data_IF_750997579121
#
_entry.id   IF_750997579121
#
_cell.length_a   1.000
_cell.length_b   1.000
_cell.length_c   1.000
_cell.angle_alpha   90.00
_cell.angle_beta   90.00
_cell.angle_gamma   90.00
#
_symmetry.space_group_name_H-M   'P 1'
#
loop_
_entity.id
_entity.type
_entity.pdbx_description
1 polymer ?
#
# COMPACT_ATOMS: atom_id res chain seq x y z
N UNK A 1 4.29 2.63 9.52
CA UNK A 1 5.50 2.34 10.50
C UNK A 1 6.23 2.67 10.33
N UNK A 2 6.83 3.17 9.84
CA UNK A 2 8.13 4.34 9.64
C UNK A 2 7.99 5.32 8.25
N UNK A 3 7.71 6.67 8.76
CA UNK A 3 7.11 7.32 8.30
C UNK A 3 8.66 8.39 8.20
N UNK A 4 9.98 8.79 8.00
CA UNK A 4 11.01 9.15 8.09
C UNK A 4 12.59 8.58 7.40
N UNK A 5 12.48 7.15 7.15
CA UNK A 5 12.80 6.45 6.31
C UNK A 5 12.96 6.16 5.28
N UNK A 6 14.28 6.08 4.54
CA UNK A 6 14.09 5.43 2.63
C UNK A 6 13.33 4.50 2.31
N UNK A 7 12.54 4.68 1.77
CA UNK A 7 11.82 3.34 1.25
C UNK A 7 12.14 2.07 0.95
N UNK A 8 13.90 2.13 0.99
CA UNK A 8 14.24 0.57 0.96
C UNK A 8 13.91 0.07 2.74
N UNK A 9 15.02 1.31 3.50
CA UNK A 9 14.90 0.69 4.74
C UNK A 9 13.63 0.25 5.60
N UNK A 10 12.79 1.44 4.82
CA UNK A 10 11.35 1.21 5.72
C UNK A 10 10.13 -0.53 5.01
N UNK A 11 10.72 -0.62 4.09
CA UNK A 11 10.57 -1.85 3.54
C UNK A 11 10.96 -3.02 4.07
N UNK A 12 12.30 -3.34 4.29
CA UNK A 12 13.21 -3.91 4.95
C UNK A 12 13.50 -4.45 6.12
N UNK A 13 12.68 -3.07 7.26
CA UNK A 13 12.54 -3.02 8.47
C UNK A 13 11.01 -4.13 9.15
N UNK A 14 10.16 -3.26 8.08
CA UNK A 14 8.82 -3.92 8.21
C UNK A 14 8.54 -5.37 7.61
N UNK A 15 9.29 -5.80 6.49
CA UNK A 15 9.35 -7.39 6.23
C UNK A 15 10.36 -8.24 7.71
N UNK A 16 10.86 -7.67 8.57
CA UNK A 16 11.57 -8.47 9.45
C UNK A 16 11.46 -8.59 10.57
N UNK A 17 10.20 -7.47 10.79
CA UNK A 17 9.46 -7.40 12.10
C UNK A 17 8.37 -8.39 11.56
N UNK A 18 7.39 -8.02 10.36
CA UNK A 18 6.27 -9.31 10.01
C UNK A 18 6.74 -10.44 10.38
N UNK A 19 8.11 -11.09 9.75
CA UNK A 19 8.52 -12.23 9.49
C UNK A 19 8.51 -12.80 10.48
N UNK A 20 9.27 -12.10 11.97
CA UNK A 20 9.45 -12.14 13.12
C UNK A 20 8.08 -12.63 14.06
N UNK A 21 6.87 -12.06 13.75
CA UNK A 21 5.48 -11.94 14.13
C UNK A 21 4.87 -13.38 13.71
N UNK A 22 5.21 -13.69 12.68
CA UNK A 22 4.40 -14.94 11.94
C UNK A 22 5.35 -16.20 12.11
N UNK A 23 6.68 -16.18 12.16
CA UNK A 23 7.34 -17.56 12.46
C UNK A 23 8.31 -17.55 13.88
N UNK A 24 7.98 -17.02 14.75
CA UNK A 24 8.42 -17.33 16.21
C UNK A 24 7.12 -16.79 16.77
N UNK A 25 6.48 -17.60 17.23
CA UNK A 25 5.12 -17.77 17.58
C UNK A 25 5.77 -17.66 19.87
N UNK A 26 6.89 -18.56 19.86
CA UNK A 26 7.35 -19.20 21.44
C UNK A 26 7.84 -17.68 22.21
N UNK A 27 8.72 -16.51 21.56
CA UNK A 27 9.16 -15.61 22.12
C UNK A 27 8.45 -13.77 22.54
N UNK A 28 6.96 -14.03 22.14
CA UNK A 28 6.58 -13.06 22.82
C UNK A 28 5.44 -13.49 23.88
N UNK A 29 6.05 -12.67 25.31
CA UNK A 29 5.40 -13.31 26.28
C UNK A 29 3.75 -13.30 26.60
N UNK A 30 3.49 -14.24 27.26
CA UNK A 30 2.37 -14.39 28.33
C UNK A 30 0.74 -14.43 27.47
N UNK A 31 0.53 -14.64 26.16
CA UNK A 31 -0.65 -14.83 25.52
C UNK A 31 -0.73 -17.14 25.35
N UNK A 32 -1.81 -16.99 25.50
CA UNK A 32 -2.58 -18.45 26.13
C UNK A 32 -2.79 -18.97 24.55
N UNK A 33 -2.27 -20.17 24.68
CA UNK A 33 -2.24 -20.94 23.13
C UNK A 33 -3.30 -20.39 22.14
N UNK A 34 -3.45 -19.83 21.12
CA UNK A 34 -4.53 -19.71 20.63
C UNK A 34 -3.54 -19.01 19.00
N UNK A 35 -4.36 -18.81 17.67
CA UNK A 35 -3.96 -18.70 16.63
C UNK A 35 -3.79 -17.48 16.70
N UNK A 36 -2.53 -16.65 16.45
CA UNK A 36 -1.86 -15.39 16.21
C UNK A 36 -2.46 -14.92 14.74
N UNK A 37 -3.39 -13.67 14.80
CA UNK A 37 -3.48 -13.11 13.50
C UNK A 37 -2.53 -11.77 13.38
N UNK A 38 -2.18 -11.64 12.76
CA UNK A 38 -1.05 -10.52 12.04
C UNK A 38 -1.95 -10.03 10.94
N UNK A 39 -2.18 -8.35 11.32
CA UNK A 39 -2.96 -7.45 10.16
C UNK A 39 -2.00 -6.55 10.34
N UNK A 40 -1.42 -6.37 9.04
CA UNK A 40 -0.70 -4.95 8.47
C UNK A 40 -1.55 -4.22 7.41
N UNK A 41 -1.77 -2.59 7.61
CA UNK A 41 -2.02 -1.90 6.60
C UNK A 41 -0.63 -1.14 5.65
N UNK A 42 -0.51 -1.15 4.80
CA UNK A 42 0.81 -0.56 3.43
C UNK A 42 0.48 0.37 2.78
N UNK A 43 1.17 1.41 2.29
CA UNK A 43 1.14 1.48 0.78
C UNK A 43 2.54 1.26 0.07
N UNK A 44 3.21 -0.01 0.58
CA UNK A 44 4.36 -0.11 -0.13
C UNK A 44 4.16 -1.29 -0.71
N UNK A 45 4.06 -1.56 -1.99
CA UNK A 45 3.77 -2.17 -3.24
C UNK A 45 4.78 -3.52 -3.24
N UNK A 46 6.05 -3.35 -2.97
CA UNK A 46 6.79 -3.84 -2.24
C UNK A 46 6.87 -4.77 -1.49
N UNK A 47 6.51 -4.89 -0.22
CA UNK A 47 6.48 -4.82 0.77
C UNK A 47 5.36 -5.91 0.60
N UNK A 48 4.05 -5.59 0.23
CA UNK A 48 3.09 -6.80 -0.23
C UNK A 48 3.29 -8.05 -1.02
N UNK A 49 4.63 -7.36 -1.73
CA UNK A 49 5.26 -8.53 -2.78
C UNK A 49 6.18 -9.91 -2.26
N UNK A 50 6.63 -8.91 -0.97
CA UNK A 50 7.94 -9.77 -0.59
C UNK A 50 7.08 -10.63 0.52
N UNK A 51 5.90 -10.17 0.60
CA UNK A 51 5.06 -11.15 2.07
C UNK A 51 4.21 -11.93 1.37
N UNK A 52 4.07 -12.24 0.04
CA UNK A 52 3.00 -12.86 -0.52
C UNK A 52 2.81 -14.41 -0.29
N UNK A 53 3.65 -14.98 0.61
CA UNK A 53 3.81 -15.94 0.06
C UNK A 53 3.43 -16.25 2.28
N UNK A 54 3.40 -15.51 2.65
CA UNK A 54 2.90 -15.39 3.94
C UNK A 54 1.60 -14.92 4.52
N UNK A 55 1.49 -13.83 3.89
CA UNK A 55 0.08 -12.62 3.64
C UNK A 55 -0.73 -12.87 2.90
N UNK A 56 -1.93 -13.15 3.18
CA UNK A 56 -2.65 -12.98 1.82
C UNK A 56 -2.83 -11.19 1.99
N UNK A 57 -3.17 -10.57 0.69
CA UNK A 57 -3.03 -9.24 0.42
C UNK A 57 -4.27 -8.82 0.19
N UNK A 58 -5.11 -8.06 0.50
CA UNK A 58 -6.18 -7.28 0.43
C UNK A 58 -5.70 -5.61 0.61
N UNK A 59 -7.15 -4.93 -0.14
CA UNK A 59 -7.09 -3.22 -0.43
C UNK A 59 -8.73 -3.08 -0.30
N UNK A 60 -8.76 -1.55 0.15
CA UNK A 60 -9.64 -0.81 -0.58
C UNK A 60 -9.39 -0.23 -1.60
N UNK A 61 -10.53 0.14 -2.40
CA UNK A 61 -10.71 1.27 -3.69
C UNK A 61 -11.25 2.56 -2.72
N UNK A 62 -10.96 3.28 -4.21
CA UNK A 62 -11.78 4.59 -4.13
C UNK A 62 -12.35 5.13 -5.31
N UNK A 63 -13.02 5.85 -5.82
CA UNK A 63 -13.35 6.74 -6.81
C UNK A 63 -13.34 7.91 -7.04
N UNK A 64 -12.71 8.82 -7.79
CA UNK A 64 -13.05 9.91 -7.91
C UNK A 64 -14.05 10.48 -8.80
N UNK A 65 -15.21 11.12 -8.61
CA UNK A 65 -16.43 11.33 -9.39
C UNK A 65 -16.49 12.83 -9.35
N UNK A 66 -17.61 13.22 -9.82
CA UNK A 66 -17.83 14.29 -10.06
C UNK A 66 -18.32 15.71 -8.31
N UNK A 67 -18.89 14.27 -7.60
CA UNK A 67 -19.09 14.65 -6.51
C UNK A 67 -17.77 14.59 -5.50
N UNK A 68 -17.16 14.21 -6.16
CA UNK A 68 -15.33 14.26 -5.32
C UNK A 68 -14.93 12.95 -5.41
N UNK A 69 -14.28 12.43 -3.67
CA UNK A 69 -13.47 11.47 -3.60
C UNK A 69 -14.88 10.32 -2.93
N UNK A 70 -14.87 9.07 -3.12
CA UNK A 70 -15.87 8.38 -2.37
C UNK A 70 -14.99 6.93 -1.84
N UNK A 71 -15.51 6.20 -1.01
CA UNK A 71 -14.76 5.10 -0.70
C UNK A 71 -15.75 3.71 -0.27
N UNK A 72 -15.63 2.85 -0.78
CA UNK A 72 -16.89 2.01 -0.72
C UNK A 72 -16.83 1.32 0.42
N UNK A 73 -15.72 1.16 1.33
CA UNK A 73 -15.08 0.70 2.62
C UNK A 73 -14.97 -1.06 2.79
N UNK A 74 -15.43 -1.68 0.98
CA UNK A 74 -15.00 -2.47 0.78
C UNK A 74 -13.37 -3.40 0.84
N UNK A 75 -12.81 -4.28 1.62
CA UNK A 75 -11.87 -5.31 1.57
C UNK A 75 -12.12 -6.04 0.13
N UNK A 76 -11.06 -5.94 -0.60
CA UNK A 76 -11.45 -6.81 -1.79
C UNK A 76 -9.61 -7.34 -2.02
N UNK A 77 -9.66 -9.02 -2.25
CA UNK A 77 -8.72 -9.73 -2.60
C UNK A 77 -7.22 -9.27 -3.61
N UNK A 78 -6.11 -9.07 -3.22
CA UNK A 78 -4.91 -9.39 -4.03
C UNK A 78 -4.77 -7.46 -3.64
N UNK A 79 -3.46 -7.25 -4.29
CA UNK A 79 -2.36 -5.42 -4.21
C UNK A 79 -3.25 -4.80 -4.65
N UNK A 80 -3.21 -3.80 -4.07
CA UNK A 80 -3.95 -2.45 -4.46
C UNK A 80 -3.96 -2.46 -5.83
N UNK A 81 -4.49 -2.01 -6.87
CA UNK A 81 -4.47 -1.43 -8.52
C UNK A 81 -4.73 0.17 -8.59
N UNK A 82 -5.53 0.78 -7.64
CA UNK A 82 -5.91 2.53 -8.18
C UNK A 82 -4.28 2.63 -8.28
N UNK A 83 -4.35 4.06 -8.74
CA UNK A 83 -3.37 5.06 -8.37
C UNK A 83 -4.28 6.71 -8.99
N UNK A 84 -4.71 7.40 -7.89
CA UNK A 84 -6.30 8.06 -7.81
C UNK A 84 -5.28 9.23 -7.44
N UNK A 85 -4.15 9.47 -6.72
CA UNK A 85 -3.66 11.00 -6.82
C UNK A 85 -3.53 12.08 -7.50
N UNK A 86 -3.34 11.95 -8.79
CA UNK A 86 -3.49 12.84 -9.85
C UNK A 86 -5.02 13.29 -10.12
N UNK A 87 -5.93 11.97 -10.31
CA UNK A 87 -7.34 12.49 -10.30
C UNK A 87 -8.21 13.45 -9.37
N UNK A 88 -7.69 12.85 -7.94
CA UNK A 88 -7.42 13.94 -6.49
C UNK A 88 -7.24 15.00 -6.87
N UNK A 89 -5.86 15.45 -7.47
CA UNK A 89 -5.07 16.50 -7.75
C UNK A 89 -6.07 17.42 -8.61
N UNK A 90 -6.60 16.74 -9.39
CA UNK A 90 -7.91 17.34 -10.53
C UNK A 90 -8.70 18.10 -9.69
N UNK A 91 -9.55 16.90 -8.90
CA UNK A 91 -10.81 17.35 -8.37
C UNK A 91 -10.81 18.30 -7.03
N UNK A 92 -9.43 18.47 -6.85
CA UNK A 92 -9.30 20.20 -5.93
C UNK A 92 -8.97 21.28 -6.37
N UNK A 93 -9.28 21.08 -7.98
CA UNK A 93 -9.03 22.38 -8.70
C UNK A 93 -7.81 22.93 -9.18
N UNK A 94 -6.77 22.01 -8.80
CA UNK A 94 -5.16 22.12 -9.11
C UNK A 94 -4.81 22.74 -10.86
N UNK A 95 -4.16 23.60 -11.07
CA UNK A 95 -4.18 23.56 -12.55
C UNK A 95 -4.11 23.07 -12.87
N UNK A 96 -4.92 22.89 -14.41
CA UNK A 96 -4.69 21.76 -15.55
C UNK A 96 -3.47 21.97 -16.22
N UNK A 97 -2.51 22.78 -15.97
CA UNK A 97 -0.92 22.61 -16.37
C UNK A 97 -0.18 21.19 -15.31
N UNK A 98 -0.04 21.52 -13.97
CA UNK A 98 0.39 20.74 -13.81
C UNK A 98 -0.45 19.33 -13.08
N UNK A 99 -1.86 19.04 -13.42
CA UNK A 99 -2.31 18.15 -13.79
C UNK A 99 -2.05 17.12 -15.04
N UNK A 100 -1.45 17.83 -16.16
CA UNK A 100 -1.15 17.78 -17.18
C UNK A 100 0.26 16.71 -17.14
N UNK A 101 1.21 18.03 -16.37
CA UNK A 101 2.51 17.66 -15.88
C UNK A 101 2.81 16.40 -15.30
N UNK A 102 1.56 15.63 -14.40
CA UNK A 102 1.85 14.48 -13.49
C UNK A 102 1.27 13.90 -14.43
N UNK A 103 0.20 13.52 -14.93
CA UNK A 103 0.27 12.60 -15.55
C UNK A 103 1.24 12.13 -16.82
N UNK A 104 1.57 12.85 -17.43
CA UNK A 104 2.57 12.65 -18.37
C UNK A 104 4.00 12.13 -17.34
N UNK A 105 4.53 12.19 -16.38
CA UNK A 105 5.30 12.00 -15.26
C UNK A 105 5.15 10.80 -15.38
N UNK A 106 3.81 10.05 -14.93
CA UNK A 106 3.18 9.10 -14.19
C UNK A 106 3.74 7.87 -15.71
N UNK A 107 2.82 8.38 -16.71
CA UNK A 107 3.23 7.48 -17.82
C UNK A 107 4.45 7.17 -18.38
N UNK A 108 5.12 7.92 -18.27
CA UNK A 108 7.09 7.94 -17.97
C UNK A 108 7.48 6.74 -16.79
N UNK A 109 7.09 6.69 -16.10
CA UNK A 109 7.09 6.15 -14.94
C UNK A 109 7.04 4.54 -14.76
N UNK A 110 5.49 4.66 -15.51
CA UNK A 110 5.14 3.52 -15.52
C UNK A 110 6.24 2.40 -16.35
N UNK A 111 5.95 2.97 -17.62
CA UNK A 111 6.86 2.50 -18.90
C UNK A 111 8.11 1.67 -18.46
N UNK A 112 9.02 2.66 -17.79
CA UNK A 112 10.01 1.94 -16.76
C UNK A 112 10.26 1.00 -16.29
N UNK A 113 8.74 1.04 -15.29
CA UNK A 113 8.79 0.42 -14.45
C UNK A 113 8.13 -1.79 -14.94
N UNK A 114 8.16 -1.56 -16.37
CA UNK A 114 7.37 -2.49 -16.93
C UNK A 114 8.50 -3.38 -17.85
N UNK A 115 9.67 -2.93 -17.93
CA UNK A 115 10.97 -3.55 -18.12
C UNK A 115 11.71 -3.67 -17.00
#
# INVERSE_FOLDING_TARGET
>A
MFRRTSTTERVATAEAVLRELLERPEQVDRAAPGARVVVAATHDRELVRLLDRHCAAYHFTDTVGSDGLSFDYRLREGPAVSRNAVALLQACDAPARVVRRARARQADLDRASTQ
#
